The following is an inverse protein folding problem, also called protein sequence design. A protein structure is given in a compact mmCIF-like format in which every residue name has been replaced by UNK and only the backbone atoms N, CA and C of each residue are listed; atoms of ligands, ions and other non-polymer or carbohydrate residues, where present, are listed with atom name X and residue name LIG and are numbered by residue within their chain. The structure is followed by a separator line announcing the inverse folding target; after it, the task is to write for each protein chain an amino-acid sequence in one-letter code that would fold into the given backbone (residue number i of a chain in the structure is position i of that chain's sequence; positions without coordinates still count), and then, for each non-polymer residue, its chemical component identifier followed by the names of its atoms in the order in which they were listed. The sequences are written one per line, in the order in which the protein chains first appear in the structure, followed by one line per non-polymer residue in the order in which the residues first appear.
data_IF_879229471303
#
_entry.id   IF_879229471303
#
_cell.length_a   1.000
_cell.length_b   1.000
_cell.length_c   1.000
_cell.angle_alpha   90.00
_cell.angle_beta   90.00
_cell.angle_gamma   90.00
#
_symmetry.space_group_name_H-M   'P 1'
#
loop_
_entity.id
_entity.type
_entity.pdbx_description
1 polymer ?
#
# COMPACT_ATOMS: atom_id res chain seq x y z
N UNK A 1 6.93 -5.09 20.62
CA UNK A 1 7.34 -3.89 21.13
C UNK A 1 6.96 -2.79 20.23
N UNK A 2 6.69 -1.18 20.48
CA UNK A 2 6.73 -0.18 19.85
C UNK A 2 8.01 0.51 19.40
N UNK A 3 8.15 1.45 18.27
CA UNK A 3 9.21 2.08 18.45
C UNK A 3 10.15 2.71 20.04
N UNK A 4 9.28 3.25 20.51
CA UNK A 4 10.15 4.01 21.43
C UNK A 4 10.29 2.81 22.42
N UNK A 5 9.57 1.94 22.62
CA UNK A 5 9.67 0.71 23.62
C UNK A 5 11.28 0.24 23.51
N UNK A 6 11.69 -0.15 21.91
CA UNK A 6 12.81 -0.82 21.59
C UNK A 6 14.16 0.27 21.79
N UNK A 7 13.69 1.61 21.79
CA UNK A 7 14.81 2.87 21.64
C UNK A 7 15.33 3.31 23.37
N UNK A 8 14.09 3.16 24.16
CA UNK A 8 14.07 2.87 25.60
C UNK A 8 15.12 1.84 25.99
N UNK A 9 14.88 0.66 25.73
CA UNK A 9 15.18 -0.40 25.71
C UNK A 9 16.64 -0.48 25.66
N UNK A 10 17.01 0.12 24.41
CA UNK A 10 18.90 0.02 23.76
C UNK A 10 19.45 1.12 24.76
N UNK A 11 18.70 1.88 24.62
CA UNK A 11 19.38 3.24 25.52
C UNK A 11 19.77 2.72 27.30
N UNK A 12 19.31 1.94 27.87
CA UNK A 12 19.27 1.30 28.95
C UNK A 12 19.76 0.48 29.23
N UNK A 13 20.18 -0.47 28.20
CA UNK A 13 20.79 -1.90 28.47
C UNK A 13 22.33 -1.26 27.88
N UNK A 14 22.77 -0.14 26.71
CA UNK A 14 24.15 -0.09 26.29
C UNK A 14 24.76 1.61 26.88
N UNK A 15 23.81 2.35 27.53
CA UNK A 15 23.92 3.74 27.79
C UNK A 15 23.83 4.00 28.75
N UNK A 16 23.26 3.03 29.72
CA UNK A 16 22.73 3.37 31.13
C UNK A 16 21.89 4.55 30.95
N UNK A 17 21.19 4.69 30.24
CA UNK A 17 19.90 5.91 29.98
C UNK A 17 18.89 5.11 30.42
N UNK A 18 18.13 5.84 31.52
CA UNK A 18 16.87 5.10 32.04
C UNK A 18 15.56 6.01 31.18
N UNK A 19 15.49 7.11 30.15
CA UNK A 19 14.51 8.11 29.85
C UNK A 19 15.16 8.61 28.40
N UNK A 20 14.68 8.51 27.41
CA UNK A 20 14.58 9.77 26.41
C UNK A 20 14.13 10.99 25.99
N UNK A 21 13.47 10.92 27.04
CA UNK A 21 12.37 12.19 26.85
C UNK A 21 12.89 13.13 27.68
N UNK A 22 13.44 14.38 27.03
CA UNK A 22 13.85 15.63 27.25
C UNK A 22 13.35 15.89 28.78
N UNK A 23 14.49 16.37 29.64
CA UNK A 23 14.23 16.81 31.11
C UNK A 23 14.13 18.50 31.24
N UNK A 24 14.47 19.07 30.19
CA UNK A 24 15.29 20.58 30.29
C UNK A 24 16.32 20.91 31.50
N UNK A 25 17.26 20.03 31.56
CA UNK A 25 18.30 20.01 32.91
C UNK A 25 19.50 18.89 32.06
N UNK A 26 20.42 20.28 32.55
CA UNK A 26 21.91 19.62 31.88
C UNK A 26 22.52 18.30 32.60
N UNK A 27 22.23 18.04 34.14
CA UNK A 27 22.52 17.08 34.65
C UNK A 27 21.58 15.83 34.41
N UNK A 28 20.38 15.83 33.95
CA UNK A 28 19.44 14.96 33.91
C UNK A 28 19.28 14.66 32.11
N UNK A 29 19.81 15.63 31.26
CA UNK A 29 20.12 15.64 29.88
C UNK A 29 21.12 15.09 29.15
N UNK A 30 21.99 15.21 30.02
CA UNK A 30 23.44 15.09 29.53
C UNK A 30 24.08 13.72 29.76
N UNK A 31 25.01 12.98 29.01
CA UNK A 31 25.53 11.49 29.62
C UNK A 31 27.01 11.51 28.75
N UNK A 32 27.86 10.94 29.88
CA UNK A 32 28.73 10.83 29.35
C UNK A 32 28.79 9.26 29.02
N UNK A 33 28.93 9.08 27.56
CA UNK A 33 28.71 7.24 27.10
C UNK A 33 29.89 7.26 26.39
N UNK A 34 30.38 5.75 26.60
CA UNK A 34 31.60 5.37 26.43
C UNK A 34 31.55 4.78 24.63
N UNK A 35 32.51 4.65 24.14
CA UNK A 35 32.65 4.55 22.67
C UNK A 35 32.07 3.24 22.58
N UNK A 36 32.43 2.40 23.03
CA UNK A 36 31.77 0.95 23.05
C UNK A 36 30.21 0.89 23.41
N UNK A 37 29.90 1.37 23.99
CA UNK A 37 28.41 1.63 24.34
C UNK A 37 27.73 2.20 23.60
N UNK A 38 27.99 3.10 22.97
CA UNK A 38 27.49 4.07 21.59
C UNK A 38 27.31 2.89 20.66
N UNK A 39 28.68 2.32 20.25
CA UNK A 39 28.99 1.14 19.16
C UNK A 39 27.96 0.13 19.69
N UNK A 40 27.56 -0.83 20.86
CA UNK A 40 26.71 -1.68 21.22
C UNK A 40 25.37 -1.13 20.45
N UNK A 41 24.94 0.28 21.57
CA UNK A 41 23.99 0.30 21.27
C UNK A 41 23.42 0.55 19.36
N UNK A 42 24.31 1.25 18.92
CA UNK A 42 23.79 0.87 17.29
C UNK A 42 23.64 0.00 16.47
N UNK A 43 24.49 -0.85 16.87
CA UNK A 43 24.56 -2.62 16.87
C UNK A 43 22.97 -3.04 17.14
N UNK A 44 22.78 -3.26 17.88
CA UNK A 44 21.38 -3.32 19.08
C UNK A 44 20.33 -2.56 17.91
N UNK A 45 20.07 -1.56 17.95
CA UNK A 45 19.36 -0.66 16.75
C UNK A 45 19.27 -1.36 15.11
N UNK A 46 20.28 -1.70 14.78
CA UNK A 46 20.57 -2.06 13.83
C UNK A 46 19.79 -3.37 13.86
N UNK A 47 19.96 -4.56 14.38
CA UNK A 47 19.87 -5.96 14.44
C UNK A 47 17.77 -5.81 14.57
N UNK A 48 17.43 -4.91 16.01
CA UNK A 48 16.36 -4.41 15.93
C UNK A 48 15.51 -3.82 15.06
N UNK A 49 16.00 -2.78 14.16
CA UNK A 49 15.71 -2.84 12.84
C UNK A 49 15.39 -4.24 11.68
N UNK A 50 16.26 -4.81 12.01
CA UNK A 50 16.51 -5.92 10.89
C UNK A 50 15.38 -7.20 11.27
N UNK A 51 14.99 -6.73 12.64
CA UNK A 51 14.11 -8.07 13.26
C UNK A 51 12.51 -7.46 12.63
N UNK A 52 12.50 -6.54 12.84
CA UNK A 52 10.90 -5.79 12.50
C UNK A 52 11.06 -6.17 10.91
N UNK A 53 12.30 -5.85 10.29
CA UNK A 53 11.60 -6.06 8.39
C UNK A 53 11.12 -7.51 8.39
N UNK A 54 11.98 -8.13 8.92
CA UNK A 54 11.48 -10.18 8.80
C UNK A 54 10.36 -10.30 9.11
N UNK A 55 10.07 -9.84 10.28
CA UNK A 55 8.49 -9.61 11.15
C UNK A 55 7.24 -9.19 9.88
N UNK A 56 8.02 -7.76 9.41
CA UNK A 56 6.64 -7.37 8.18
C UNK A 56 6.67 -7.78 6.99
N UNK A 57 7.78 -8.70 6.63
CA UNK A 57 8.01 -9.24 5.37
C UNK A 57 6.92 -11.10 5.47
N UNK A 58 6.81 -11.20 6.77
CA UNK A 58 5.81 -12.12 7.16
C UNK A 58 4.65 -12.08 7.06
N UNK A 59 4.04 -10.95 6.93
CA UNK A 59 2.78 -10.33 6.72
C UNK A 59 2.49 -10.85 5.36
N UNK A 60 1.54 -12.01 4.93
CA UNK A 60 1.00 -12.16 3.63
C UNK A 60 0.62 -11.14 2.56
N UNK A 61 1.45 -10.45 1.81
CA UNK A 61 1.33 -9.08 0.89
C UNK A 61 -0.37 -9.70 0.24
N UNK A 62 -1.08 -8.52 0.18
CA UNK A 62 -2.39 -8.37 -0.56
C UNK A 62 -1.76 -8.99 -1.80
N UNK A 63 -2.64 -9.48 -2.31
CA UNK A 63 -2.48 -9.70 -4.24
C UNK A 63 -2.22 -8.36 -4.63
N UNK A 64 -2.86 -7.71 -4.81
CA UNK A 64 -2.85 -6.01 -5.00
C UNK A 64 -1.86 -5.46 -5.02
N UNK A 65 -0.98 -5.77 -3.82
CA UNK A 65 0.81 -5.17 -3.56
C UNK A 65 1.56 -5.14 -4.48
N UNK A 66 1.90 -3.82 -4.98
CA UNK A 66 3.10 -3.66 -5.97
C UNK A 66 2.42 -3.90 -7.60
N UNK A 67 0.92 -4.10 -7.61
CA UNK A 67 0.29 -3.77 -9.40
C UNK A 67 0.66 -2.07 -9.23
N UNK A 68 0.53 -2.14 -10.90
CA UNK A 68 1.00 -0.93 -11.53
C UNK A 68 -0.19 -0.73 -13.03
N UNK A 69 -0.52 0.65 -13.42
CA UNK A 69 -1.07 0.58 -14.29
C UNK A 69 -0.78 -0.34 -15.57
N UNK A 70 -1.56 -0.87 -16.40
CA UNK A 70 -1.55 -1.49 -17.44
C UNK A 70 -1.59 -1.14 -18.19
N UNK A 71 -3.12 -0.79 -17.93
CA UNK A 71 -4.13 -0.21 -19.40
C UNK A 71 -5.59 0.33 -18.51
N UNK A 72 -6.39 0.79 -19.37
CA UNK A 72 -7.38 1.11 -19.54
C UNK A 72 -8.61 0.78 -20.38
N UNK A 73 -9.90 0.23 -19.81
CA UNK A 73 -10.56 0.30 -20.58
C UNK A 73 -12.27 0.76 -20.21
N UNK A 74 -13.07 0.29 -21.50
CA UNK A 74 -14.57 0.34 -21.25
C UNK A 74 -15.12 -0.16 -20.97
N UNK A 75 -15.77 -0.03 -20.06
CA UNK A 75 -17.02 -1.50 -19.27
C UNK A 75 -18.09 0.07 -18.52
N UNK A 76 -19.45 -0.61 -18.40
CA UNK A 76 -20.46 -0.01 -17.48
C UNK A 76 -20.38 -0.30 -15.85
N UNK A 77 -20.38 0.40 -14.93
CA UNK A 77 -20.02 -0.14 -13.77
C UNK A 77 -21.14 -1.26 -13.66
N UNK A 78 -22.53 -0.74 -14.26
CA UNK A 78 -23.18 -1.99 -13.47
C UNK A 78 -22.60 -3.66 -14.27
N UNK A 79 -21.76 -3.83 -15.57
CA UNK A 79 -21.60 -4.80 -15.93
C UNK A 79 -20.75 -5.08 -14.72
N UNK A 80 -19.71 -4.64 -14.45
CA UNK A 80 -18.47 -4.58 -13.51
C UNK A 80 -19.20 -5.02 -12.11
N UNK A 81 -20.26 -4.50 -11.37
CA UNK A 81 -21.00 -4.93 -10.55
C UNK A 81 -21.46 -6.10 -10.80
N UNK A 82 -22.41 -6.96 -12.18
CA UNK A 82 -22.89 -7.93 -12.45
C UNK A 82 -21.48 -9.13 -11.84
N UNK A 83 -20.76 -9.04 -12.67
CA UNK A 83 -19.50 -10.05 -13.08
C UNK A 83 -18.94 -10.14 -11.11
N UNK A 84 -18.32 -9.01 -10.80
CA UNK A 84 -17.32 -8.89 -9.53
C UNK A 84 -17.91 -8.64 -8.08
N UNK A 85 -19.19 -8.22 -8.02
CA UNK A 85 -20.16 -8.05 -7.08
C UNK A 85 -19.81 -6.64 -6.96
N UNK A 86 -20.33 -5.87 -5.73
CA UNK A 86 -20.05 -4.96 -5.25
C UNK A 86 -18.36 -4.48 -5.45
N UNK A 87 -18.02 -3.26 -5.64
CA UNK A 87 -16.74 -2.94 -5.66
C UNK A 87 -16.39 -2.44 -3.71
N UNK A 88 -15.22 -2.67 -3.40
CA UNK A 88 -14.59 -1.98 -2.34
C UNK A 88 -14.51 -0.64 -2.88
N UNK A 89 -14.54 0.67 -1.49
CA UNK A 89 -14.50 1.56 -1.22
C UNK A 89 -13.21 1.93 -1.49
N UNK A 90 -12.47 3.12 -2.23
CA UNK A 90 -11.35 4.21 -2.56
C UNK A 90 -10.91 5.14 -1.41
N UNK A 91 -10.14 5.64 -1.68
CA UNK A 91 -9.42 6.97 -0.88
C UNK A 91 -10.43 7.68 -0.74
N UNK A 92 -11.47 8.03 -1.38
CA UNK A 92 -12.53 9.01 -1.17
C UNK A 92 -11.95 10.34 -1.75
N UNK A 93 -11.61 10.19 -3.04
CA UNK A 93 -10.79 11.07 -3.23
C UNK A 93 -10.14 10.92 -4.91
N UNK A 94 -9.25 10.54 -5.02
CA UNK A 94 -8.45 10.12 -6.95
C UNK A 94 -9.25 8.85 -7.06
N UNK A 95 -9.69 8.11 -6.03
CA UNK A 95 -10.28 6.58 -6.13
C UNK A 95 -11.83 6.17 -5.57
N UNK A 96 -12.79 5.87 -5.90
CA UNK A 96 -13.81 6.29 -5.31
C UNK A 96 -14.44 4.31 -5.27
N UNK A 97 -14.46 3.72 -6.35
CA UNK A 97 -14.55 2.44 -6.29
C UNK A 97 -13.02 1.38 -6.68
N UNK A 98 -13.05 0.39 -6.52
CA UNK A 98 -12.00 -0.43 -7.12
C UNK A 98 -12.32 -2.21 -6.79
N UNK A 99 -12.30 -2.52 -7.71
CA UNK A 99 -12.34 -4.20 -7.71
C UNK A 99 -10.84 -5.37 -7.45
N UNK A 100 -10.52 -6.22 -7.07
CA UNK A 100 -9.59 -6.76 -6.84
C UNK A 100 -10.33 -8.36 -7.48
N UNK A 101 -9.73 -8.30 -8.87
CA UNK A 101 -9.76 -9.57 -9.64
C UNK A 101 -9.25 -10.86 -9.70
N UNK A 102 -9.15 -11.55 -8.65
CA UNK A 102 -8.21 -12.58 -8.95
C UNK A 102 -8.40 -13.90 -10.99
N UNK A 103 -7.52 -13.64 -11.56
CA UNK A 103 -7.19 -14.43 -12.55
C UNK A 103 -6.68 -15.70 -12.82
N UNK A 104 -7.03 -16.07 -13.94
CA UNK A 104 -5.73 -17.64 -14.37
C UNK A 104 -4.30 -17.43 -13.95
N UNK A 105 -3.98 -18.72 -13.45
CA UNK A 105 -2.93 -19.04 -13.44
C UNK A 105 -2.06 -17.58 -12.20
N UNK A 106 -2.98 -17.99 -10.94
CA UNK A 106 -2.63 -16.78 -9.90
C UNK A 106 -2.05 -15.31 -10.15
N UNK A 107 -2.52 -14.87 -11.09
CA UNK A 107 -2.78 -13.88 -11.87
C UNK A 107 -3.99 -12.73 -11.14
N UNK A 108 -3.13 -11.25 -11.02
CA UNK A 108 -4.52 -10.49 -10.42
C UNK A 108 -4.66 -9.05 -11.10
N UNK A 109 -5.54 -8.78 -11.17
CA UNK A 109 -5.73 -7.05 -12.01
C UNK A 109 -7.01 -6.39 -10.76
N UNK A 110 -6.44 -5.22 -10.76
CA UNK A 110 -7.36 -4.10 -10.16
C UNK A 110 -8.12 -3.50 -11.17
N UNK A 111 -9.28 -3.44 -10.67
CA UNK A 111 -10.15 -1.94 -11.88
C UNK A 111 -10.67 -1.19 -10.83
N UNK A 112 -10.21 -0.18 -11.06
CA UNK A 112 -10.13 1.39 -10.44
C UNK A 112 -10.87 2.31 -11.47
N UNK A 113 -11.80 3.12 -10.85
CA UNK A 113 -11.68 4.92 -11.41
C UNK A 113 -10.50 5.44 -11.05
N UNK A 114 -10.16 6.68 -11.69
CA UNK A 114 -9.07 7.11 -11.43
C UNK A 114 -8.96 8.59 -11.39
N UNK A 115 -9.83 9.77 -10.60
CA UNK A 115 -9.39 11.14 -11.36
C UNK A 115 -10.75 11.33 -11.97
N UNK A 116 -11.73 10.63 -12.34
CA UNK A 116 -12.91 10.59 -13.14
C UNK A 116 -14.04 10.45 -12.61
N UNK A 117 -14.41 10.49 -11.31
CA UNK A 117 -15.68 10.93 -10.51
C UNK A 117 -15.89 11.75 -9.86
N UNK A 118 -17.09 11.87 -9.15
CA UNK A 118 -17.33 12.77 -8.37
C UNK A 118 -16.59 13.16 -7.27
N UNK A 119 -16.08 12.05 -6.32
CA UNK A 119 -14.88 12.06 -5.95
C UNK A 119 -14.03 13.23 -5.71
N UNK A 120 -13.26 13.26 -6.88
CA UNK A 120 -12.08 14.13 -7.33
C UNK A 120 -12.69 15.61 -7.69
N UNK A 121 -13.66 15.43 -8.56
CA UNK A 121 -14.28 16.81 -9.12
C UNK A 121 -15.61 16.89 -9.11
N UNK A 122 -16.33 17.92 -8.74
CA UNK A 122 -17.81 17.97 -8.60
C UNK A 122 -18.33 17.87 -10.25
N UNK A 123 -18.06 18.48 -11.18
CA UNK A 123 -17.91 18.52 -12.45
C UNK A 123 -17.62 17.24 -13.65
N UNK A 124 -17.44 16.33 -12.44
CA UNK A 124 -17.40 14.75 -13.05
C UNK A 124 -18.97 13.78 -13.07
N UNK A 125 -18.80 12.87 -13.48
CA UNK A 125 -20.29 11.92 -13.31
C UNK A 125 -19.88 11.21 -12.31
N UNK A 126 -21.10 11.38 -11.74
CA UNK A 126 -21.33 9.54 -10.59
C UNK A 126 -20.84 8.60 -10.98
N UNK A 127 -20.21 7.49 -9.68
CA UNK A 127 -19.61 6.59 -9.86
C UNK A 127 -20.16 5.82 -10.95
N UNK A 128 -21.72 5.27 -10.50
CA UNK A 128 -22.59 4.73 -11.52
C UNK A 128 -22.31 4.89 -13.21
N UNK A 129 -22.27 6.08 -13.13
CA UNK A 129 -22.10 6.81 -15.20
C UNK A 129 -20.81 6.97 -15.38
N UNK A 130 -19.62 6.34 -14.78
CA UNK A 130 -18.61 6.33 -15.68
C UNK A 130 -18.42 4.81 -16.48
N UNK A 131 -17.37 5.14 -17.71
CA UNK A 131 -17.31 3.63 -18.63
C UNK A 131 -16.10 3.61 -18.39
N UNK A 132 -15.18 4.51 -18.15
CA UNK A 132 -13.52 4.46 -18.38
C UNK A 132 -13.35 3.99 -16.86
N UNK A 133 -12.21 3.15 -16.88
CA UNK A 133 -11.64 1.77 -15.93
C UNK A 133 -9.97 1.56 -16.22
N UNK A 134 -9.59 2.21 -14.69
CA UNK A 134 -7.81 1.93 -14.98
C UNK A 134 -7.98 0.38 -14.52
N UNK A 135 -6.66 -0.29 -15.42
CA UNK A 135 -6.61 -1.56 -14.94
C UNK A 135 -5.18 -1.82 -14.13
N UNK A 136 -4.99 -1.94 -13.43
CA UNK A 136 -3.60 -2.00 -12.78
C UNK A 136 -3.24 -3.80 -12.69
N UNK A 137 -2.23 -4.12 -12.91
CA UNK A 137 -1.93 -5.48 -12.41
C UNK A 137 0.07 -5.83 -12.84
N UNK A 138 0.79 -6.85 -12.58
CA UNK A 138 2.21 -7.20 -12.21
C UNK A 138 2.45 -6.91 -14.06
N UNK A 139 1.75 -7.70 -15.19
CA UNK A 139 2.04 -8.08 -16.10
C UNK A 139 1.21 -7.45 -17.24
N UNK A 140 1.15 -6.90 -18.24
CA UNK A 140 -0.31 -7.05 -19.35
C UNK A 140 -1.39 -8.06 -19.70
N UNK A 141 -0.77 -9.37 -19.26
CA UNK A 141 -1.28 -10.62 -19.55
C UNK A 141 -2.62 -10.98 -18.87
N UNK A 142 -2.51 -9.92 -17.54
CA UNK A 142 -3.47 -9.59 -17.19
C UNK A 142 -4.90 -8.98 -17.30
N UNK A 143 -4.26 -7.83 -18.18
CA UNK A 143 -5.26 -7.41 -19.03
C UNK A 143 -6.05 -7.55 -19.87
N UNK A 144 -5.07 -8.65 -20.58
CA UNK A 144 -5.43 -9.66 -21.83
C UNK A 144 -6.48 -10.81 -21.24
N UNK A 145 -6.44 -11.20 -19.67
CA UNK A 145 -7.31 -12.05 -18.82
C UNK A 145 -8.04 -11.51 -18.89
N UNK A 146 -8.51 -10.01 -18.15
CA UNK A 146 -9.51 -9.28 -17.88
C UNK A 146 -10.79 -9.26 -19.00
N UNK A 147 -10.12 -8.82 -19.93
CA UNK A 147 -11.13 -8.72 -21.09
C UNK A 147 -11.57 -10.22 -21.83
N UNK A 148 -10.66 -11.02 -21.86
CA UNK A 148 -11.18 -11.91 -21.90
C UNK A 148 -12.74 -12.28 -21.14
N UNK A 149 -12.47 -12.30 -19.78
CA UNK A 149 -13.41 -12.39 -18.56
C UNK A 149 -14.30 -11.55 -19.02
N UNK A 150 -14.59 -10.48 -19.38
CA UNK A 150 -15.49 -9.81 -19.19
C UNK A 150 -16.52 -9.59 -20.49
N UNK A 151 -15.46 -9.92 -21.87
CA UNK A 151 -16.09 -10.48 -23.26
C UNK A 151 -16.40 -9.11 -23.60
N UNK A 152 -17.68 -9.29 -24.70
CA UNK A 152 -18.45 -8.07 -25.21
C UNK A 152 -18.99 -6.94 -24.53
N UNK A 153 -18.88 -7.34 -23.20
CA UNK A 153 -18.93 -6.09 -22.11
C UNK A 153 -17.98 -5.28 -21.63
N UNK A 154 -16.76 -5.46 -22.28
CA UNK A 154 -15.60 -4.26 -22.55
C UNK A 154 -14.87 -4.20 -23.70
N UNK A 155 -14.55 -3.10 -23.93
CA UNK A 155 -13.23 -2.76 -24.71
C UNK A 155 -12.03 -2.11 -24.62
N UNK A 156 -10.83 -2.26 -25.00
CA UNK A 156 -9.37 -1.91 -24.77
C UNK A 156 -9.95 -0.70 -24.93
N UNK A 157 -9.19 0.26 -24.07
CA UNK A 157 -8.67 1.94 -24.18
C UNK A 157 -7.56 2.25 -24.79
N UNK A 158 -6.31 1.82 -23.84
CA UNK A 158 -4.66 1.95 -23.97
C UNK A 158 -4.66 0.33 -23.01
N UNK A 159 -2.83 0.34 -23.41
CA UNK A 159 -1.76 -0.55 -22.56
C UNK A 159 -0.64 0.32 -22.53
N UNK A 160 -0.32 -0.16 -21.58
CA UNK A 160 1.44 0.19 -21.38
C UNK A 160 2.31 -0.71 -22.19
N UNK A 161 3.04 0.09 -23.20
CA UNK A 161 3.90 -0.57 -24.11
C UNK A 161 4.74 -2.01 -23.18
#
# INVERSE_FOLDING_TARGET
MTRNEIFSQIASDHLHIGTLQTRNSDELDFHDCSVWGIKAALEAAYDAGLRQRKQTRQVKKHPADGTCYIGSINASYADLVEIFGKPSEGDGFKTEAHWLVMLPRKEVATIYNYKNSRSYSPDFPLIEAISEWHIGGHRGSALDALINKLGAKATLIDRVK
#
